data_IF_384977642512
#
_entry.id   IF_384977642512
#
_cell.length_a   1.000
_cell.length_b   1.000
_cell.length_c   1.000
_cell.angle_alpha   90.00
_cell.angle_beta   90.00
_cell.angle_gamma   90.00
#
_symmetry.space_group_name_H-M   'P 1'
#
loop_
_entity.id
_entity.type
_entity.pdbx_description
1 polymer ?
#
# COMPACT_ATOMS: atom_id res chain seq x y z
N UNK A 1 29.97 89.08 36.25
CA UNK A 1 31.08 88.30 36.49
C UNK A 1 29.87 86.85 36.19
N UNK A 2 30.67 85.88 35.89
CA UNK A 2 30.01 84.81 36.10
C UNK A 2 30.82 83.11 36.95
N UNK A 3 30.17 82.89 37.92
CA UNK A 3 30.53 81.51 37.76
C UNK A 3 29.24 80.43 38.00
N UNK A 4 29.27 79.55 36.90
CA UNK A 4 29.49 78.36 37.97
C UNK A 4 28.23 77.28 38.33
N UNK A 5 28.44 75.67 37.49
CA UNK A 5 27.46 74.65 37.62
C UNK A 5 27.30 74.12 38.72
N UNK A 6 26.69 73.77 39.34
CA UNK A 6 26.61 72.48 39.85
C UNK A 6 25.29 71.51 39.39
N UNK A 7 25.20 69.76 39.22
CA UNK A 7 24.38 68.91 39.27
C UNK A 7 24.20 67.96 40.28
N UNK A 8 23.44 67.31 40.38
CA UNK A 8 22.64 66.33 40.76
C UNK A 8 21.41 65.65 41.47
N UNK A 9 20.53 65.13 41.41
CA UNK A 9 20.08 64.03 42.23
C UNK A 9 18.40 65.13 42.66
N UNK A 10 17.17 64.68 42.65
CA UNK A 10 16.53 63.41 42.88
C UNK A 10 16.75 62.95 44.08
N UNK A 11 15.46 62.47 44.94
CA UNK A 11 14.08 62.48 45.08
C UNK A 11 13.17 63.72 45.21
N UNK A 12 11.50 63.25 45.26
CA UNK A 12 10.69 62.01 45.01
C UNK A 12 9.32 62.55 44.77
N UNK A 13 8.30 61.75 44.30
CA UNK A 13 6.78 60.94 43.59
C UNK A 13 5.82 62.32 44.44
N UNK A 14 5.13 62.37 44.14
CA UNK A 14 3.57 62.61 43.75
C UNK A 14 2.92 63.28 42.58
N UNK A 15 1.87 63.06 42.06
CA UNK A 15 0.88 61.70 42.18
C UNK A 15 -0.28 62.15 41.14
N UNK A 16 -1.37 61.03 40.93
CA UNK A 16 -2.57 61.16 39.87
C UNK A 16 -1.39 60.34 38.33
N UNK A 17 -2.68 59.69 38.00
CA UNK A 17 -4.00 59.29 37.85
C UNK A 17 -4.68 58.31 36.44
N UNK A 18 -4.56 57.39 36.11
CA UNK A 18 -5.72 57.06 35.06
C UNK A 18 -5.42 57.09 33.62
N UNK A 19 -4.91 56.04 32.75
CA UNK A 19 -5.22 55.79 31.74
C UNK A 19 -5.46 54.01 31.46
N UNK A 20 -6.60 53.61 30.76
CA UNK A 20 -6.61 52.47 30.47
C UNK A 20 -6.82 52.24 28.99
N UNK A 21 -5.93 51.96 28.89
CA UNK A 21 -5.58 51.70 27.16
C UNK A 21 -4.70 50.26 26.55
N UNK A 22 -4.95 49.37 26.16
CA UNK A 22 -4.57 48.52 25.52
C UNK A 22 -4.44 46.86 26.58
N UNK A 23 -5.92 46.50 26.43
CA UNK A 23 -5.82 44.88 27.12
C UNK A 23 -5.26 44.15 25.62
N UNK A 24 -3.96 43.76 25.79
CA UNK A 24 -3.77 43.15 24.38
C UNK A 24 -3.76 42.16 24.04
N UNK A 25 -5.29 41.76 23.28
CA UNK A 25 -5.75 40.39 22.99
C UNK A 25 -3.95 39.74 22.11
N UNK A 26 -3.48 39.03 22.29
CA UNK A 26 -2.63 38.11 21.73
C UNK A 26 -3.40 37.18 21.22
N UNK A 27 -2.96 36.99 19.48
CA UNK A 27 -3.72 35.95 19.12
C UNK A 27 -3.06 34.29 19.92
N UNK A 28 -4.06 33.52 20.47
CA UNK A 28 -3.63 32.24 20.75
C UNK A 28 -2.80 31.39 19.29
N UNK A 29 -2.28 31.22 19.66
CA UNK A 29 -1.55 30.61 18.29
C UNK A 29 -2.31 29.14 18.07
N UNK A 30 -3.18 29.24 17.45
CA UNK A 30 -3.99 27.41 17.09
C UNK A 30 -3.16 26.80 16.40
N UNK A 31 -2.59 25.74 17.42
CA UNK A 31 -1.92 24.69 17.71
C UNK A 31 -2.68 23.95 15.98
N UNK A 32 -1.79 24.41 14.71
CA UNK A 32 -2.31 23.30 13.72
C UNK A 32 -2.09 21.86 13.99
N UNK A 33 -3.69 21.43 14.44
CA UNK A 33 -3.10 19.76 14.61
C UNK A 33 -2.92 19.15 13.62
N UNK A 34 -1.38 18.64 13.40
CA UNK A 34 -0.94 17.98 11.90
C UNK A 34 -1.12 16.70 12.48
N UNK A 35 -2.44 15.79 12.07
CA UNK A 35 -2.73 14.46 12.40
C UNK A 35 -2.14 14.03 11.04
N UNK A 36 -1.06 13.23 12.06
CA UNK A 36 0.40 12.82 11.32
C UNK A 36 -0.86 11.32 10.39
N UNK A 37 -0.61 11.41 8.67
CA UNK A 37 -1.25 10.35 7.88
C UNK A 37 -0.60 8.57 8.37
N UNK A 38 -1.09 8.61 9.03
CA UNK A 38 -0.34 6.87 8.80
C UNK A 38 -0.96 5.94 7.56
N UNK A 39 0.26 5.85 6.50
CA UNK A 39 0.43 5.02 5.25
C UNK A 39 1.17 3.75 5.38
N UNK A 40 0.14 2.89 4.80
CA UNK A 40 1.17 1.55 4.39
C UNK A 40 1.28 0.76 3.03
N UNK A 41 1.77 0.33 2.60
CA UNK A 41 1.56 -0.17 1.45
C UNK A 41 2.51 -1.61 1.71
N UNK A 42 2.22 -2.52 0.19
CA UNK A 42 2.30 -3.67 0.28
C UNK A 42 2.10 -4.20 -1.31
N UNK A 43 3.51 -4.95 -1.97
CA UNK A 43 3.12 -5.30 -3.11
C UNK A 43 3.89 -6.59 -3.39
N UNK A 44 3.40 -7.52 -3.62
CA UNK A 44 4.16 -8.97 -4.42
C UNK A 44 3.48 -9.57 -5.42
N UNK A 45 4.59 -9.74 -6.40
CA UNK A 45 4.83 -10.60 -7.77
C UNK A 45 4.02 -11.69 -7.53
N UNK A 46 4.22 -12.30 -6.35
CA UNK A 46 3.60 -14.46 -6.19
C UNK A 46 3.58 -14.06 -4.53
N UNK A 47 2.62 -14.32 -4.14
CA UNK A 47 2.38 -15.64 -2.48
C UNK A 47 2.34 -17.13 -2.83
N UNK A 48 2.95 -18.07 -2.31
CA UNK A 48 2.62 -19.50 -2.17
C UNK A 48 2.17 -20.05 -0.90
N UNK A 49 1.27 -20.69 -0.69
CA UNK A 49 1.39 -21.19 0.73
C UNK A 49 1.06 -22.79 0.44
N UNK A 50 1.59 -23.83 0.96
CA UNK A 50 1.35 -25.03 0.55
C UNK A 50 1.01 -26.33 1.42
N UNK A 51 -0.15 -26.46 1.73
CA UNK A 51 -0.18 -27.38 3.39
C UNK A 51 0.00 -28.41 3.01
N UNK A 52 0.96 -29.21 4.05
CA UNK A 52 1.49 -30.83 3.86
C UNK A 52 0.31 -31.48 4.97
N UNK A 53 0.40 -32.39 4.91
CA UNK A 53 -0.28 -33.70 4.99
C UNK A 53 0.04 -33.38 6.72
N UNK A 54 0.62 -32.84 7.46
CA UNK A 54 0.32 -33.27 8.77
C UNK A 54 -0.16 -31.69 9.56
N UNK A 55 -0.97 -31.14 9.01
CA UNK A 55 -1.16 -29.22 8.66
C UNK A 55 -0.07 -28.02 8.89
N UNK A 56 1.45 -28.70 8.22
CA UNK A 56 2.41 -28.08 8.24
C UNK A 56 2.11 -26.72 7.16
N UNK A 57 2.09 -25.97 7.58
CA UNK A 57 2.12 -24.82 6.09
C UNK A 57 3.41 -24.25 5.76
N UNK A 58 3.52 -24.45 4.81
CA UNK A 58 5.08 -23.91 3.72
C UNK A 58 4.62 -22.93 3.29
N UNK A 59 4.81 -21.39 3.85
CA UNK A 59 4.92 -20.12 2.58
C UNK A 59 5.87 -19.87 2.19
N UNK A 60 5.76 -19.13 1.11
CA UNK A 60 7.06 -18.81 0.20
C UNK A 60 6.48 -17.48 -0.76
N UNK A 61 7.48 -16.65 -1.12
CA UNK A 61 7.10 -15.83 -2.26
C UNK A 61 8.44 -14.91 -3.45
N UNK A 62 8.11 -14.39 -4.70
CA UNK A 62 8.59 -13.65 -5.49
C UNK A 62 8.29 -12.40 -5.12
N UNK A 63 9.73 -11.83 -5.50
CA UNK A 63 9.26 -9.82 -5.67
C UNK A 63 8.71 -9.44 -4.81
N UNK A 64 9.01 -9.26 -3.07
CA UNK A 64 8.08 -8.69 -2.88
C UNK A 64 8.36 -7.28 -1.75
N UNK A 65 7.96 -6.40 -1.50
CA UNK A 65 7.89 -5.34 -1.14
C UNK A 65 6.79 -4.33 0.15
N UNK A 66 7.61 -3.66 1.18
CA UNK A 66 6.63 -3.22 1.75
C UNK A 66 7.07 -2.24 3.02
N UNK A 67 6.09 -1.20 3.02
CA UNK A 67 6.50 0.21 3.47
C UNK A 67 5.20 0.62 4.64
N UNK A 68 6.25 1.15 5.83
CA UNK A 68 5.07 1.64 6.76
C UNK A 68 5.77 3.59 6.56
N UNK A 69 4.59 4.25 7.12
CA UNK A 69 4.94 5.61 7.30
C UNK A 69 4.93 6.50 5.39
N UNK A 70 4.47 7.59 5.96
CA UNK A 70 4.48 8.34 4.51
C UNK A 70 6.08 8.83 4.20
N UNK A 71 6.09 9.11 2.71
CA UNK A 71 7.58 9.44 2.21
C UNK A 71 8.31 8.32 2.14
N UNK A 72 7.93 6.95 1.89
CA UNK A 72 8.96 5.89 2.01
C UNK A 72 8.55 5.18 1.03
N UNK A 73 9.34 4.34 0.26
CA UNK A 73 9.37 3.45 -0.92
C UNK A 73 10.02 2.19 -0.78
N UNK A 74 9.24 1.34 -1.15
CA UNK A 74 10.14 -0.14 -1.56
C UNK A 74 9.80 -0.92 -2.58
N UNK A 75 10.86 -0.96 -3.65
CA UNK A 75 11.20 -1.56 -4.95
C UNK A 75 11.77 -3.06 -4.99
N UNK A 76 11.77 -3.87 -5.68
CA UNK A 76 12.40 -4.79 -5.69
C UNK A 76 12.05 -5.89 -7.39
N UNK A 77 12.87 -6.07 -8.46
CA UNK A 77 12.35 -6.85 -9.63
C UNK A 77 13.95 -7.99 -9.93
N UNK A 78 12.98 -9.12 -10.13
CA UNK A 78 13.89 -10.26 -10.62
C UNK A 78 13.95 -10.39 -12.05
N UNK A 79 15.07 -10.90 -12.85
CA UNK A 79 14.96 -11.32 -14.13
C UNK A 79 13.93 -12.49 -14.08
N UNK A 80 14.10 -13.74 -13.72
CA UNK A 80 13.15 -14.44 -13.62
C UNK A 80 13.24 -14.80 -11.94
N UNK A 81 11.84 -16.03 -11.66
CA UNK A 81 11.64 -16.45 -10.27
C UNK A 81 10.61 -17.55 -10.26
N UNK A 82 11.02 -18.44 -9.37
CA UNK A 82 10.31 -19.78 -8.83
C UNK A 82 10.20 -19.82 -7.86
N UNK A 83 9.42 -20.94 -7.01
CA UNK A 83 8.74 -21.38 -5.65
C UNK A 83 8.54 -22.46 -6.16
N UNK A 84 9.09 -23.48 -5.43
CA UNK A 84 9.05 -25.05 -5.51
C UNK A 84 8.87 -26.17 -6.83
N UNK A 85 9.52 -25.51 -7.57
CA UNK A 85 9.08 -26.66 -8.80
C UNK A 85 7.43 -26.29 -9.35
N UNK A 86 6.57 -25.29 -8.45
CA UNK A 86 5.05 -25.43 -8.59
C UNK A 86 5.04 -23.87 -9.05
N UNK A 87 5.36 -23.05 -9.04
CA UNK A 87 5.57 -21.66 -9.60
C UNK A 87 6.66 -21.32 -10.38
N UNK A 88 6.61 -20.93 -11.58
CA UNK A 88 7.33 -19.91 -12.50
C UNK A 88 7.12 -18.83 -13.36
N UNK A 89 7.86 -17.46 -13.18
CA UNK A 89 7.16 -16.51 -13.59
C UNK A 89 9.11 -15.73 -14.51
N UNK A 90 8.91 -15.06 -15.76
CA UNK A 90 9.82 -13.92 -15.82
C UNK A 90 9.73 -12.55 -15.43
N UNK A 91 10.77 -11.86 -15.37
CA UNK A 91 10.30 -10.26 -14.62
C UNK A 91 8.93 -9.73 -13.25
N UNK A 92 9.75 -10.83 -12.47
CA UNK A 92 8.58 -10.76 -11.39
C UNK A 92 9.34 -8.96 -10.61
N UNK A 93 8.03 -8.28 -10.56
CA UNK A 93 8.25 -7.07 -10.13
C UNK A 93 7.33 -6.76 -9.06
N UNK A 94 7.69 -6.17 -7.68
CA UNK A 94 7.01 -5.51 -6.81
C UNK A 94 7.62 -4.08 -6.43
N UNK A 95 6.53 -3.29 -6.40
CA UNK A 95 6.68 -1.46 -6.37
C UNK A 95 6.24 -1.34 -5.40
N UNK A 96 6.02 -0.21 -4.00
CA UNK A 96 5.39 0.52 -3.11
C UNK A 96 6.01 1.55 -2.54
N UNK A 97 4.84 2.76 -2.72
CA UNK A 97 5.34 4.26 -2.72
C UNK A 97 4.49 4.52 -1.74
N UNK A 98 4.64 5.82 -0.58
CA UNK A 98 3.80 6.58 -0.08
C UNK A 98 4.69 7.88 -0.59
N UNK A 99 3.63 8.91 -0.16
CA UNK A 99 3.60 10.19 -0.15
C UNK A 99 2.86 10.53 1.16
N UNK A 100 2.80 11.95 0.83
CA UNK A 100 2.15 12.88 1.93
C UNK A 100 0.33 12.10 2.61
N UNK A 101 0.45 11.79 1.15
CA UNK A 101 -1.71 12.52 1.16
C UNK A 101 -2.14 11.19 0.23
N UNK A 102 -0.86 10.09 -0.28
CA UNK A 102 -1.41 8.97 -1.33
C UNK A 102 -0.24 7.90 -1.14
N UNK A 103 -0.92 6.09 -1.48
CA UNK A 103 -0.28 5.22 -1.37
C UNK A 103 -0.52 4.50 -2.75
N UNK A 104 0.95 3.86 -3.33
CA UNK A 104 0.53 3.19 -4.53
C UNK A 104 1.20 2.32 -4.22
N UNK A 105 0.93 0.76 -5.14
CA UNK A 105 1.07 -0.27 -4.76
C UNK A 105 1.13 -0.91 -6.13
N UNK A 106 2.48 -1.23 -7.11
CA UNK A 106 2.00 -2.60 -8.08
C UNK A 106 3.04 -3.71 -8.00
N UNK A 107 2.39 -5.15 -8.39
CA UNK A 107 2.75 -6.00 -8.79
C UNK A 107 2.75 -6.67 -9.83
N UNK A 108 3.86 -7.33 -10.47
CA UNK A 108 3.80 -7.39 -11.76
C UNK A 108 4.44 -8.54 -12.34
N UNK A 109 4.61 -9.98 -13.40
CA UNK A 109 5.46 -10.54 -14.26
C UNK A 109 4.96 -11.18 -15.29
N UNK A 110 5.78 -11.70 -16.14
CA UNK A 110 5.50 -11.78 -17.20
C UNK A 110 5.87 -13.54 -17.64
N UNK A 111 5.33 -14.10 -18.59
CA UNK A 111 5.38 -15.75 -18.81
C UNK A 111 5.36 -16.51 -17.88
N UNK A 112 4.18 -16.45 -16.71
CA UNK A 112 3.96 -16.79 -15.45
C UNK A 112 3.11 -18.20 -16.28
N UNK A 113 3.89 -18.96 -14.78
CA UNK A 113 3.41 -20.83 -15.24
C UNK A 113 3.38 -21.18 -13.70
N UNK A 114 2.00 -22.08 -13.32
CA UNK A 114 1.59 -22.54 -12.09
C UNK A 114 1.38 -23.93 -12.38
N UNK A 115 1.70 -24.83 -11.98
CA UNK A 115 1.48 -26.05 -11.89
C UNK A 115 1.04 -27.22 -10.26
N UNK A 116 0.03 -27.14 -10.19
CA UNK A 116 -0.76 -27.40 -8.90
C UNK A 116 -1.64 -28.46 -8.95
N UNK A 117 -1.63 -29.46 -8.02
CA UNK A 117 -2.64 -30.91 -7.70
C UNK A 117 -3.09 -31.33 -9.30
N UNK A 118 -2.31 -30.96 -10.06
CA UNK A 118 -2.70 -31.46 -11.48
C UNK A 118 -3.67 -30.29 -12.65
N UNK A 119 -3.88 -28.96 -11.59
CA UNK A 119 -4.14 -27.99 -12.37
C UNK A 119 -3.25 -27.53 -12.89
N UNK A 120 -2.64 -26.92 -14.55
CA UNK A 120 -1.70 -26.17 -14.82
C UNK A 120 -2.53 -24.74 -15.20
N UNK A 121 -1.60 -23.63 -14.89
CA UNK A 121 -2.19 -22.02 -15.24
C UNK A 121 -1.36 -21.33 -15.96
N UNK A 122 -1.47 -20.94 -17.17
CA UNK A 122 -0.32 -19.69 -17.46
C UNK A 122 -0.47 -18.68 -18.29
N UNK A 123 -0.34 -17.57 -17.80
CA UNK A 123 -0.35 -16.00 -18.58
C UNK A 123 0.66 -15.84 -18.80
N UNK A 124 0.97 -14.77 -20.00
CA UNK A 124 1.95 -14.07 -20.73
C UNK A 124 2.56 -13.05 -20.31
N UNK A 125 1.32 -12.40 -19.35
CA UNK A 125 1.16 -10.84 -18.28
C UNK A 125 0.26 -10.60 -17.54
N UNK A 126 0.91 -10.78 -15.97
CA UNK A 126 0.03 -10.78 -15.12
C UNK A 126 0.67 -9.37 -14.16
N UNK A 127 -0.50 -8.59 -13.65
CA UNK A 127 -0.31 -7.23 -13.03
C UNK A 127 -1.50 -7.03 -12.29
N UNK A 128 -0.97 -6.13 -11.10
CA UNK A 128 -2.04 -5.40 -10.19
C UNK A 128 -1.54 -4.07 -9.33
N UNK A 129 -2.34 -3.31 -9.63
CA UNK A 129 -2.33 -2.22 -8.72
C UNK A 129 -3.39 -1.61 -7.84
N UNK A 130 -2.58 -1.05 -6.84
CA UNK A 130 -3.63 -0.44 -5.62
C UNK A 130 -3.36 0.92 -5.65
N UNK A 131 -4.11 1.56 -5.16
CA UNK A 131 -3.96 3.00 -5.10
C UNK A 131 -4.74 3.76 -4.34
N UNK A 132 -4.56 4.94 -3.22
CA UNK A 132 -5.18 4.95 -1.86
C UNK A 132 -4.64 6.75 -1.65
N UNK A 133 -5.59 7.90 -1.99
CA UNK A 133 -5.82 8.84 -1.93
C UNK A 133 -6.29 9.41 -0.26
N UNK A 134 -6.10 10.10 0.59
CA UNK A 134 -6.45 10.51 2.20
C UNK A 134 -7.55 11.03 2.19
N UNK A 135 -8.55 10.31 2.80
CA UNK A 135 -10.06 10.59 2.56
C UNK A 135 -10.70 10.30 1.57
N UNK A 136 -10.39 9.94 0.17
CA UNK A 136 -10.40 9.37 -0.53
C UNK A 136 -10.93 7.84 -0.70
N UNK A 137 -11.16 8.00 -1.37
CA UNK A 137 -11.75 5.91 -2.04
C UNK A 137 -10.62 5.68 -2.94
N UNK A 138 -10.06 4.30 -2.28
CA UNK A 138 -9.44 3.45 -3.28
C UNK A 138 -9.44 2.88 -4.35
N UNK A 139 -8.91 2.85 -5.26
CA UNK A 139 -9.12 2.33 -6.53
C UNK A 139 -7.87 0.66 -7.14
N UNK A 140 -8.48 0.10 -7.42
CA UNK A 140 -7.75 -0.99 -7.96
C UNK A 140 -7.59 -1.24 -9.52
N UNK A 141 -6.63 -1.98 -9.95
CA UNK A 141 -6.90 -2.03 -11.17
C UNK A 141 -5.68 -3.39 -11.95
N UNK A 142 -5.97 -4.44 -12.60
CA UNK A 142 -5.23 -5.53 -12.63
C UNK A 142 -5.64 -5.91 -14.13
N UNK A 143 -4.15 -6.31 -14.61
CA UNK A 143 -4.09 -6.34 -16.38
C UNK A 143 -3.65 -8.07 -16.09
N UNK A 144 -4.10 -9.21 -17.17
CA UNK A 144 -4.03 -10.82 -17.07
C UNK A 144 -4.64 -10.52 -18.57
N UNK A 145 -2.77 -11.21 -19.16
CA UNK A 145 -3.15 -11.40 -20.70
C UNK A 145 -2.22 -13.05 -21.12
N UNK A 146 -3.72 -13.57 -22.36
CA UNK A 146 -3.35 -14.72 -22.86
C UNK A 146 -3.70 -16.10 -21.61
N UNK A 147 -4.36 -15.96 -20.76
CA UNK A 147 -5.13 -16.47 -19.85
C UNK A 147 -5.50 -17.79 -20.03
N UNK A 148 -4.59 -19.30 -19.88
CA UNK A 148 -4.50 -20.34 -20.16
C UNK A 148 -5.01 -21.20 -18.72
N UNK A 149 -5.97 -22.21 -18.79
CA UNK A 149 -6.13 -23.15 -17.90
C UNK A 149 -5.97 -24.77 -18.12
N UNK A 150 -5.07 -25.72 -17.77
CA UNK A 150 -5.47 -26.89 -18.90
C UNK A 150 -5.37 -27.18 -19.88
N UNK A 151 -4.89 -26.15 -20.14
CA UNK A 151 -4.55 -26.10 -21.87
C UNK A 151 -5.63 -25.14 -22.95
N UNK A 152 -6.95 -24.84 -21.73
CA UNK A 152 -8.00 -23.98 -22.45
C UNK A 152 -7.94 -22.51 -22.19
N UNK A 153 -8.24 -21.67 -23.35
CA UNK A 153 -7.91 -20.34 -23.19
C UNK A 153 -9.17 -19.76 -21.48
N UNK A 154 -9.27 -18.75 -20.77
CA UNK A 154 -10.33 -18.25 -20.19
C UNK A 154 -10.42 -16.97 -20.80
N UNK A 155 -11.38 -16.22 -21.08
CA UNK A 155 -12.02 -14.67 -20.61
C UNK A 155 -11.61 -14.13 -20.03
N UNK A 156 -11.01 -13.34 -19.58
CA UNK A 156 -10.50 -12.39 -18.65
C UNK A 156 -11.73 -10.80 -18.81
N UNK A 157 -12.57 -10.71 -17.86
CA UNK A 157 -13.98 -9.87 -18.21
C UNK A 157 -13.46 -8.29 -18.00
N UNK A 158 -12.30 -8.16 -16.49
CA UNK A 158 -12.01 -6.99 -16.44
C UNK A 158 -12.80 -6.92 -15.32
N UNK A 159 -14.12 -7.40 -15.18
CA UNK A 159 -14.79 -7.07 -13.60
C UNK A 159 -14.42 -7.48 -12.68
N UNK A 160 -14.62 -6.97 -11.31
CA UNK A 160 -14.12 -7.11 -10.02
C UNK A 160 -14.50 -8.68 -9.58
N UNK A 161 -13.72 -9.84 -8.92
CA UNK A 161 -14.03 -10.74 -8.20
C UNK A 161 -14.39 -12.02 -9.26
N UNK A 162 -13.86 -11.97 -9.94
CA UNK A 162 -14.64 -12.65 -11.58
C UNK A 162 -14.30 -14.35 -11.12
N UNK A 163 -14.92 -15.28 -10.48
CA UNK A 163 -14.82 -16.38 -10.10
C UNK A 163 -14.71 -17.16 -11.04
N UNK A 164 -13.64 -18.39 -11.25
CA UNK A 164 -13.36 -19.52 -12.57
C UNK A 164 -13.58 -20.43 -11.31
N UNK A 165 -14.54 -21.53 -11.20
CA UNK A 165 -14.08 -23.09 -10.84
C UNK A 165 -12.79 -24.17 -11.20
N UNK A 166 -12.33 -24.90 -10.82
CA UNK A 166 -11.43 -25.47 -11.50
C UNK A 166 -10.98 -26.68 -10.59
N UNK A 167 -10.67 -28.18 -10.69
CA UNK A 167 -10.73 -29.31 -10.21
C UNK A 167 -9.98 -29.04 -8.87
N UNK A 168 -10.30 -29.33 -7.73
CA UNK A 168 -10.12 -29.02 -6.23
C UNK A 168 -10.34 -27.55 -5.61
N UNK A 169 -10.65 -26.66 -6.30
CA UNK A 169 -11.24 -25.34 -5.70
C UNK A 169 -11.39 -24.48 -6.64
N UNK A 170 -11.20 -22.92 -6.85
CA UNK A 170 -11.38 -21.99 -7.60
C UNK A 170 -10.04 -21.26 -7.98
N UNK A 171 -10.39 -19.71 -8.64
CA UNK A 171 -9.62 -18.88 -8.67
C UNK A 171 -10.54 -18.04 -8.68
N UNK A 172 -10.09 -16.64 -8.06
CA UNK A 172 -10.59 -15.24 -8.45
C UNK A 172 -9.99 -14.54 -9.68
N UNK A 173 -10.45 -13.77 -10.38
CA UNK A 173 -9.41 -13.14 -11.08
C UNK A 173 -9.85 -11.81 -10.89
N UNK A 174 -9.65 -10.57 -10.84
CA UNK A 174 -9.26 -9.73 -10.25
C UNK A 174 -10.04 -9.06 -9.16
N UNK A 175 -9.31 -10.05 -8.14
CA UNK A 175 -9.79 -9.59 -6.80
C UNK A 175 -9.32 -8.17 -6.16
N UNK A 176 -10.77 -7.94 -5.80
CA UNK A 176 -10.76 -6.62 -5.33
C UNK A 176 -11.72 -6.78 -3.85
N UNK A 177 -10.84 -5.83 -2.77
CA UNK A 177 -11.34 -5.77 -1.52
C UNK A 177 -11.31 -4.67 -1.31
N UNK A 178 -12.33 -3.61 -1.27
CA UNK A 178 -12.26 -1.92 -0.92
C UNK A 178 -12.75 -1.68 0.17
N UNK A 179 -12.37 -0.85 1.34
CA UNK A 179 -12.98 -0.85 3.00
C UNK A 179 -13.58 0.38 2.92
N UNK A 180 -14.94 0.67 3.87
CA UNK A 180 -15.12 1.54 4.22
C UNK A 180 -13.99 3.15 4.49
N UNK A 181 -13.14 2.74 4.63
CA UNK A 181 -12.25 3.70 4.72
C UNK A 181 -11.03 3.67 3.74
N UNK A 182 -11.59 3.22 2.30
CA UNK A 182 -10.86 3.39 1.59
C UNK A 182 -9.16 2.57 1.16
N UNK A 183 -8.81 1.88 2.94
CA UNK A 183 -7.52 1.01 2.08
C UNK A 183 -8.03 0.06 0.94
N UNK A 184 -7.37 -0.30 0.20
CA UNK A 184 -7.95 -1.45 -0.74
C UNK A 184 -6.16 -2.73 -0.96
N UNK A 185 -6.92 -3.30 -0.98
CA UNK A 185 -5.92 -4.98 -1.24
C UNK A 185 -6.47 -5.10 -3.20
N UNK A 186 -5.87 -5.49 -4.05
CA UNK A 186 -5.99 -6.17 -5.57
C UNK A 186 -5.20 -7.30 -5.59
N UNK A 187 -5.87 -8.11 -6.16
CA UNK A 187 -5.11 -9.49 -6.35
C UNK A 187 -5.26 -9.74 -7.98
N UNK A 188 -4.53 -10.00 -9.15
CA UNK A 188 -4.50 -10.35 -10.45
C UNK A 188 -5.50 -11.65 -10.56
N UNK A 189 -4.87 -12.78 -9.83
CA UNK A 189 -4.97 -13.83 -9.54
C UNK A 189 -5.03 -14.59 -7.71
N UNK A 190 -5.97 -15.18 -7.51
CA UNK A 190 -5.85 -15.70 -6.31
C UNK A 190 -6.54 -17.40 -6.67
N UNK A 191 -5.75 -17.83 -6.63
CA UNK A 191 -6.08 -20.00 -6.50
C UNK A 191 -5.67 -20.33 -5.16
N UNK A 192 -7.42 -20.97 -5.16
CA UNK A 192 -7.09 -21.46 -3.65
C UNK A 192 -7.63 -23.11 -4.28
N UNK A 193 -6.80 -23.93 -4.21
CA UNK A 193 -6.82 -25.68 -3.71
C UNK A 193 -7.06 -26.05 -2.55
N UNK A 194 -8.50 -26.34 -2.27
CA UNK A 194 -8.96 -26.99 -1.18
C UNK A 194 -8.23 -28.26 0.10
N UNK A 195 -7.57 -27.10 1.03
CA UNK A 195 -6.68 -28.34 1.75
C UNK A 195 -5.15 -28.98 0.97
N UNK A 196 -4.74 -28.09 0.09
CA UNK A 196 -3.54 -28.25 -1.07
C UNK A 196 -2.48 -26.85 -1.09
N UNK A 197 -3.08 -26.08 -1.10
CA UNK A 197 -2.34 -24.44 -1.56
C UNK A 197 -3.31 -23.66 -1.56
N UNK A 198 -3.01 -22.51 -1.49
CA UNK A 198 -3.43 -20.84 -1.29
C UNK A 198 -1.90 -20.30 -2.26
N UNK A 199 -2.66 -19.62 -3.06
CA UNK A 199 -1.58 -18.78 -3.78
C UNK A 199 -2.33 -17.52 -5.04
N UNK A 200 -1.39 -16.50 -4.39
CA UNK A 200 -1.67 -14.87 -5.31
C UNK A 200 -0.91 -14.85 -5.90
N UNK A 201 -1.62 -14.37 -7.17
CA UNK A 201 -0.27 -13.68 -8.50
C UNK A 201 -0.58 -12.03 -8.24
N UNK A 202 0.76 -11.76 -8.44
CA UNK A 202 0.57 -10.22 -8.50
C UNK A 202 -0.95 -9.92 -7.78
N UNK A 203 -0.11 -9.55 -6.04
CA UNK A 203 -0.75 -8.54 -5.37
C UNK A 203 -0.45 -7.08 -4.79
N UNK A 204 -0.99 -5.94 -5.02
CA UNK A 204 -0.81 -4.85 -4.32
C UNK A 204 -1.82 -4.60 -3.42
N UNK A 205 -1.49 -3.73 -2.25
CA UNK A 205 -2.21 -2.68 -1.01
C UNK A 205 -2.27 -2.09 -0.79
N UNK A 206 -2.65 -0.94 -0.65
CA UNK A 206 -2.59 0.65 -0.77
C UNK A 206 -3.49 0.87 0.38
N UNK A 207 -2.83 1.92 1.86
CA UNK A 207 -3.57 2.52 3.33
C UNK A 207 -3.22 3.54 3.65
N UNK A 208 -3.97 4.03 3.34
CA UNK A 208 -3.83 5.87 4.06
C UNK A 208 -4.65 6.16 4.77
N UNK A 209 -4.45 7.11 6.49
CA UNK A 209 -5.31 7.36 6.61
C UNK A 209 -4.90 8.31 8.10
#
# INVERSE_FOLDING_TARGET
>A
MHPKNHHRAATAAAALLLANLGLSSWPTAGQAQTTASTASGQASAAQVVLLGLLGTATSSSLASTGISGTNAESDVGQLTGSILSVLSAEAPNAATYSYADQVDSMASMGNVGLTLAGVTIAADSVAAEASQVLGGAGVGSTYIDNLVINGMPVAVTGSPNQLIAIPGGQIVLNEQAISSTGSTVVNAMHVTLNGIADVVLASARASIS
#
